data_IF_425758390641
#
_entry.id   IF_425758390641
#
_cell.length_a   1.000
_cell.length_b   1.000
_cell.length_c   1.000
_cell.angle_alpha   90.00
_cell.angle_beta   90.00
_cell.angle_gamma   90.00
#
_symmetry.space_group_name_H-M   'P 1'
#
loop_
_entity.id
_entity.type
_entity.pdbx_description
1 polymer ?
#
# COMPACT_ATOMS: atom_id res chain seq x y z
N UNK A 1 -11.61 -9.90 -12.64
CA UNK A 1 -11.18 -8.94 -11.54
C UNK A 1 -10.02 -9.34 -10.95
N UNK A 2 -8.46 -8.79 -11.43
CA UNK A 2 -7.46 -9.62 -11.01
C UNK A 2 -6.72 -8.05 -10.12
N UNK A 3 -6.70 -6.90 -10.68
CA UNK A 3 -5.93 -5.77 -9.95
C UNK A 3 -6.24 -5.64 -8.70
N UNK A 4 -7.82 -4.56 -8.69
CA UNK A 4 -8.60 -4.91 -6.76
C UNK A 4 -7.37 -5.86 -5.65
N UNK A 5 -7.83 -7.09 -6.76
CA UNK A 5 -7.75 -8.56 -5.15
C UNK A 5 -5.80 -8.08 -4.88
N UNK A 6 -5.15 -7.31 -4.88
CA UNK A 6 -3.47 -6.77 -5.36
C UNK A 6 -2.67 -5.87 -4.73
N UNK A 7 -3.96 -5.11 -4.49
CA UNK A 7 -3.48 -3.71 -3.51
C UNK A 7 -2.85 -3.76 -2.50
N UNK A 8 -1.41 -2.76 -2.74
CA UNK A 8 -0.34 -3.13 -1.24
C UNK A 8 -1.01 -2.49 -0.06
N UNK A 9 -0.57 -3.25 0.97
CA UNK A 9 -0.85 -2.91 2.29
C UNK A 9 -0.30 -1.67 2.94
N UNK A 10 -0.93 -1.23 3.93
CA UNK A 10 -0.50 0.17 4.30
C UNK A 10 0.80 -0.03 5.08
N UNK A 11 1.25 -1.30 5.95
CA UNK A 11 2.82 -1.37 6.19
C UNK A 11 3.38 -2.05 5.12
N UNK A 12 3.19 -1.71 3.83
CA UNK A 12 4.13 -1.99 2.92
C UNK A 12 4.17 -0.87 1.73
N UNK A 13 5.75 -0.39 1.50
CA UNK A 13 5.30 0.99 0.79
C UNK A 13 5.24 0.30 -0.93
N UNK A 14 6.13 -0.10 -1.51
CA UNK A 14 6.17 -1.00 -2.39
C UNK A 14 5.80 -2.28 -2.92
N UNK A 15 4.78 -2.36 -3.46
CA UNK A 15 4.47 -4.22 -3.98
C UNK A 15 4.64 -4.38 -5.64
N UNK A 16 6.11 -5.36 -5.74
CA UNK A 16 6.87 -5.80 -6.98
C UNK A 16 5.94 -6.78 -6.89
N UNK A 17 5.12 -7.22 -8.67
CA UNK A 17 4.71 -8.10 -9.41
C UNK A 17 4.72 -8.64 -9.46
N UNK A 18 4.58 -10.08 -10.37
CA UNK A 18 4.80 -10.46 -11.71
C UNK A 18 3.58 -10.23 -12.51
N UNK A 19 3.85 -10.11 -14.09
CA UNK A 19 2.67 -9.14 -14.75
C UNK A 19 3.12 -10.09 -16.54
N UNK A 20 1.86 -10.43 -16.29
CA UNK A 20 1.45 -10.86 -17.95
C UNK A 20 0.57 -10.14 -18.61
N UNK A 21 1.60 -9.74 -20.04
CA UNK A 21 1.09 -8.61 -20.60
C UNK A 21 1.19 -9.07 -21.88
N UNK A 22 0.42 -8.56 -22.91
CA UNK A 22 0.62 -8.78 -23.93
C UNK A 22 1.67 -7.82 -25.09
N UNK A 23 2.42 -8.70 -25.97
CA UNK A 23 3.60 -7.96 -27.30
C UNK A 23 2.99 -6.26 -27.61
N UNK A 24 1.44 -6.58 -28.32
CA UNK A 24 0.90 -5.66 -28.21
C UNK A 24 0.90 -4.04 -27.49
N UNK A 25 0.79 -4.61 -26.12
CA UNK A 25 0.21 -3.42 -25.26
C UNK A 25 -1.37 -3.28 -24.76
N UNK A 26 -2.16 -4.09 -25.70
CA UNK A 26 -3.86 -3.77 -25.37
C UNK A 26 -4.26 -4.36 -24.17
N UNK A 27 -3.44 -5.71 -23.31
CA UNK A 27 -3.90 -5.75 -22.08
C UNK A 27 -2.24 -6.27 -20.86
N UNK A 28 -2.81 -6.17 -19.80
CA UNK A 28 -2.18 -6.76 -19.07
C UNK A 28 -3.21 -6.76 -17.73
N UNK A 29 -1.92 -8.23 -17.38
CA UNK A 29 -2.93 -9.10 -15.89
C UNK A 29 -1.91 -9.40 -14.97
N UNK A 30 -2.43 -8.70 -14.08
CA UNK A 30 -0.93 -8.88 -12.77
C UNK A 30 -1.21 -11.04 -12.53
N UNK A 31 -0.29 -11.38 -12.48
CA UNK A 31 -0.07 -12.83 -12.61
C UNK A 31 0.18 -13.46 -10.65
N UNK A 32 -0.14 -12.94 -10.20
CA UNK A 32 -0.60 -13.15 -8.12
C UNK A 32 -1.31 -13.82 -7.80
N UNK A 33 -1.52 -14.56 -7.11
CA UNK A 33 -2.43 -14.97 -5.75
C UNK A 33 -2.20 -14.06 -4.42
N UNK A 34 -2.02 -13.08 -3.90
CA UNK A 34 -2.02 -12.78 -2.58
C UNK A 34 -2.01 -13.91 -1.62
N UNK A 35 -1.11 -14.74 -0.76
CA UNK A 35 -1.17 -15.30 0.16
C UNK A 35 -0.84 -14.65 0.95
N UNK A 36 -0.83 -15.00 2.18
CA UNK A 36 -1.27 -14.68 3.42
C UNK A 36 -1.03 -15.36 4.62
N UNK A 37 -0.44 -15.08 5.98
CA UNK A 37 -0.14 -16.16 6.96
C UNK A 37 -1.18 -15.33 8.26
N UNK A 38 -2.47 -16.03 8.37
CA UNK A 38 -3.51 -15.87 8.63
C UNK A 38 -3.10 -15.36 10.15
N UNK A 39 -2.53 -15.79 10.83
CA UNK A 39 -2.15 -15.04 12.81
C UNK A 39 -1.22 -13.68 12.17
N UNK A 40 -0.42 -13.75 11.59
CA UNK A 40 0.45 -12.33 10.93
C UNK A 40 -0.16 -11.42 10.48
N UNK A 41 -1.12 -11.61 9.86
CA UNK A 41 -1.93 -10.95 8.93
C UNK A 41 -2.71 -10.03 9.86
N UNK A 42 -3.25 -10.91 10.49
CA UNK A 42 -4.45 -10.39 11.86
C UNK A 42 -3.60 -9.39 12.99
N UNK A 43 -2.34 -10.11 13.43
CA UNK A 43 -1.29 -9.15 13.76
C UNK A 43 -1.13 -7.36 13.64
N UNK A 44 -0.57 -8.05 12.08
CA UNK A 44 -0.09 -6.46 11.39
C UNK A 44 -1.39 -5.84 11.34
N UNK A 45 -2.66 -5.86 10.70
CA UNK A 45 -3.77 -5.24 10.76
C UNK A 45 -4.20 -4.78 12.61
N UNK A 46 -3.89 -5.19 13.15
CA UNK A 46 -4.00 -4.96 14.77
C UNK A 46 -3.26 -4.18 15.11
N UNK A 47 -1.86 -4.12 14.71
CA UNK A 47 -0.95 -2.91 14.58
C UNK A 47 -1.08 -1.64 14.06
N UNK A 48 -1.85 -2.00 12.95
CA UNK A 48 -2.19 -0.24 12.00
C UNK A 48 -3.22 -0.24 12.68
N UNK A 49 -4.47 -0.49 13.41
CA UNK A 49 -5.05 0.03 13.78
C UNK A 49 -4.73 0.65 14.75
N UNK A 50 -3.98 -0.14 15.64
CA UNK A 50 -3.24 1.12 17.07
C UNK A 50 -2.80 2.44 16.30
N UNK A 51 -1.69 2.04 15.24
CA UNK A 51 -1.28 3.12 14.69
C UNK A 51 -1.89 4.10 14.33
N UNK A 52 -3.42 4.12 13.29
CA UNK A 52 -4.33 4.80 13.15
C UNK A 52 -4.98 5.60 14.10
N UNK A 53 -5.47 5.01 15.43
CA UNK A 53 -5.89 5.34 16.04
C UNK A 53 -5.50 6.12 17.26
N UNK A 54 -4.13 6.18 17.45
CA UNK A 54 -2.82 7.05 17.73
C UNK A 54 -2.43 8.56 16.65
N UNK A 55 -2.81 7.88 15.50
CA UNK A 55 -2.58 9.41 14.67
C UNK A 55 -3.77 10.33 14.46
N UNK A 56 -5.08 9.43 14.80
CA UNK A 56 -5.86 10.54 14.78
C UNK A 56 -6.51 10.93 16.13
N UNK A 57 -5.81 10.43 17.04
CA UNK A 57 -5.90 11.10 18.61
C UNK A 57 -4.84 12.49 18.66
N UNK A 58 -3.82 12.24 18.36
CA UNK A 58 -2.83 13.15 18.05
C UNK A 58 -3.01 14.55 16.97
N UNK A 59 -3.57 14.38 16.05
CA UNK A 59 -3.92 15.35 15.08
C UNK A 59 -4.94 16.14 15.28
N UNK A 60 -4.70 17.32 15.23
CA UNK A 60 -5.95 18.66 15.43
C UNK A 60 -6.62 18.56 13.81
N UNK A 61 -5.81 18.70 12.90
CA UNK A 61 -6.37 18.94 11.87
C UNK A 61 -6.36 18.02 11.06
N UNK A 62 -6.90 17.05 10.60
CA UNK A 62 -6.85 15.98 9.77
C UNK A 62 -7.66 16.16 8.12
N UNK A 63 -6.69 16.90 6.95
CA UNK A 63 -7.25 16.87 5.86
C UNK A 63 -7.56 15.27 4.89
N UNK A 64 -8.76 15.89 4.30
CA UNK A 64 -9.46 14.44 4.19
C UNK A 64 -8.87 14.64 2.51
N UNK A 65 -8.60 13.33 1.79
CA UNK A 65 -8.30 13.34 0.54
C UNK A 65 -9.44 14.11 -0.52
N UNK A 66 -9.59 14.71 -1.43
CA UNK A 66 -10.69 14.97 -2.52
C UNK A 66 -10.74 13.83 -3.70
N UNK A 67 -12.06 13.76 -3.79
CA UNK A 67 -12.17 12.48 -4.68
C UNK A 67 -13.30 13.16 -6.07
N UNK A 68 -13.15 13.29 -6.91
CA UNK A 68 -11.84 12.01 -7.57
C UNK A 68 -10.24 12.83 -7.58
N UNK A 69 -9.42 12.45 -7.69
CA UNK A 69 -8.04 12.82 -7.42
C UNK A 69 -7.70 13.82 -8.67
N UNK A 70 -7.91 13.15 -9.88
CA UNK A 70 -7.54 13.87 -10.47
C UNK A 70 -8.83 14.34 -11.68
N UNK A 71 -8.56 15.45 -12.49
CA UNK A 71 -10.04 16.13 -13.56
C UNK A 71 -9.86 14.92 -14.69
N UNK A 72 -10.60 15.21 -15.03
CA UNK A 72 -11.21 14.11 -16.36
C UNK A 72 -11.06 14.60 -17.62
N UNK A 73 -10.18 15.62 -17.61
CA UNK A 73 -9.57 16.52 -19.15
C UNK A 73 -8.02 15.83 -18.76
N UNK A 74 -7.35 16.10 -17.80
CA UNK A 74 -5.93 15.61 -17.47
C UNK A 74 -5.44 14.04 -17.78
N UNK A 75 -5.02 13.73 -18.66
CA UNK A 75 -4.49 12.34 -19.61
C UNK A 75 -3.78 11.43 -18.50
N UNK A 76 -3.35 10.09 -17.95
CA UNK A 76 -3.13 9.48 -17.18
C UNK A 76 -1.44 9.68 -16.95
N UNK A 77 -1.39 10.04 -15.56
CA UNK A 77 -0.01 10.21 -15.59
C UNK A 77 1.18 8.71 -15.89
N UNK A 78 1.93 9.37 -16.91
CA UNK A 78 3.23 8.49 -17.13
C UNK A 78 4.15 8.11 -15.51
N UNK A 79 4.12 6.80 -15.26
CA UNK A 79 5.01 6.11 -14.25
C UNK A 79 6.20 6.64 -14.57
N UNK A 80 6.85 6.46 -15.91
CA UNK A 80 8.16 6.72 -15.98
C UNK A 80 8.79 7.73 -15.28
N UNK A 81 8.07 9.00 -16.04
CA UNK A 81 8.34 10.67 -15.22
C UNK A 81 7.89 11.22 -14.23
N UNK A 82 6.89 10.59 -13.64
CA UNK A 82 6.18 11.43 -12.51
C UNK A 82 6.98 10.37 -11.07
N UNK A 83 6.58 9.40 -11.60
CA UNK A 83 6.89 8.20 -10.13
C UNK A 83 7.86 7.04 -9.87
N UNK A 84 9.20 6.92 -10.88
CA UNK A 84 9.70 6.34 -10.58
C UNK A 84 10.98 6.71 -10.04
N UNK A 85 11.24 8.09 -10.00
CA UNK A 85 12.25 8.73 -9.60
C UNK A 85 12.02 9.25 -8.07
N UNK A 86 10.17 8.74 -7.66
CA UNK A 86 10.34 9.78 -6.06
C UNK A 86 10.37 8.60 -5.13
N UNK A 87 11.09 8.97 -4.10
CA UNK A 87 11.22 8.07 -3.37
C UNK A 87 9.93 8.04 -2.29
N UNK A 88 9.21 6.58 -2.18
CA UNK A 88 7.92 6.67 -1.76
C UNK A 88 8.35 7.02 -0.22
N UNK A 89 7.11 7.89 0.49
CA UNK A 89 6.89 8.17 2.00
C UNK A 89 6.70 6.78 2.61
N UNK A 90 7.38 6.72 3.95
CA UNK A 90 7.24 5.73 4.88
C UNK A 90 5.85 5.65 5.38
N UNK A 91 6.00 3.78 5.21
CA UNK A 91 4.95 3.04 4.99
C UNK A 91 4.41 3.37 6.82
N UNK A 92 3.05 2.87 7.11
CA UNK A 92 2.12 2.97 8.64
C UNK A 92 3.69 1.49 9.12
N UNK A 93 4.60 1.57 10.02
CA UNK A 93 5.06 1.29 10.72
C UNK A 93 4.88 1.28 12.18
N UNK A 94 4.60 0.97 13.31
CA UNK A 94 5.05 0.75 14.72
C UNK A 94 6.10 0.37 15.34
N UNK A 95 7.12 1.32 16.23
CA UNK A 95 8.29 0.52 16.18
C UNK A 95 7.90 -0.22 17.48
N UNK A 96 8.24 -1.72 17.30
CA UNK A 96 8.01 -2.55 18.38
C UNK A 96 9.16 -2.83 19.07
N UNK A 97 8.53 -3.23 20.27
CA UNK A 97 9.52 -3.71 21.47
C UNK A 97 10.58 -4.85 21.30
N UNK A 98 11.84 -4.55 21.23
CA UNK A 98 12.80 -5.66 21.19
C UNK A 98 12.55 -6.80 22.54
N UNK A 99 12.07 -6.34 23.42
CA UNK A 99 11.61 -7.96 24.30
C UNK A 99 11.04 -7.88 23.88
N UNK A 100 9.72 -7.28 24.47
CA UNK A 100 7.97 -8.11 24.09
C UNK A 100 8.03 -8.92 22.96
N UNK A 101 8.20 -8.01 21.76
CA UNK A 101 7.95 -8.65 20.77
C UNK A 101 9.10 -9.20 20.09
N UNK A 102 9.71 -9.66 20.28
CA UNK A 102 11.08 -10.59 20.19
C UNK A 102 10.48 -11.46 19.34
N UNK A 103 9.52 -12.14 19.58
CA UNK A 103 9.03 -13.93 19.05
C UNK A 103 8.50 -13.37 17.48
N UNK A 104 8.28 -12.16 17.28
CA UNK A 104 7.59 -11.86 16.01
C UNK A 104 8.57 -11.16 14.89
N UNK A 105 9.69 -11.10 15.12
CA UNK A 105 10.80 -10.96 14.18
C UNK A 105 11.23 -11.86 13.28
#
# INVERSE_FOLDING_TARGET
>A
MKLLGIIPYPWQQVRELPVLYRITGTITFMNEIPRVIEPVYHAQWSSMRRAVHRENRDRRLFQHMRFPPFDDEEPPLDYSDNTLDVEPLEAIQLELDKEEDAATS
#
